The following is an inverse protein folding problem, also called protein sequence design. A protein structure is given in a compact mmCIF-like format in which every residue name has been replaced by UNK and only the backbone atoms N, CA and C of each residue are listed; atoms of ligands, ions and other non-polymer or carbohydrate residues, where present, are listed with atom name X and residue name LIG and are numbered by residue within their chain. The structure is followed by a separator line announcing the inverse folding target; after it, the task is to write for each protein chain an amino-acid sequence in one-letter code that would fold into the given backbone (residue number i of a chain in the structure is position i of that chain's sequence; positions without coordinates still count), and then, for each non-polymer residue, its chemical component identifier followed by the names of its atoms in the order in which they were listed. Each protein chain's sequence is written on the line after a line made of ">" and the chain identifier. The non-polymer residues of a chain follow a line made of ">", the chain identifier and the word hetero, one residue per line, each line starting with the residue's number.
data_IF_993669781348
#
_entry.id   IF_993669781348
#
_cell.length_a   1.000
_cell.length_b   1.000
_cell.length_c   1.000
_cell.angle_alpha   90.00
_cell.angle_beta   90.00
_cell.angle_gamma   90.00
#
_symmetry.space_group_name_H-M   'P 1'
#
loop_
_entity.id
_entity.type
_entity.pdbx_description
1 polymer ?
#
# COMPACT_ATOMS: atom_id res chain seq x y z
N UNK A 1 -35.59 -1.29 -28.25
CA UNK A 1 -34.78 -0.02 -28.85
C UNK A 1 -34.43 0.45 -27.21
N UNK A 2 -33.72 0.14 -26.63
CA UNK A 2 -33.11 0.86 -25.27
C UNK A 2 -31.92 0.34 -24.95
N UNK A 3 -30.92 1.45 -25.53
CA UNK A 3 -29.61 1.38 -25.46
C UNK A 3 -29.30 1.93 -24.32
N UNK A 4 -28.47 1.03 -23.60
CA UNK A 4 -27.31 0.83 -22.83
C UNK A 4 -25.88 1.72 -22.30
N UNK A 5 -25.29 2.21 -22.21
CA UNK A 5 -24.08 2.98 -22.38
C UNK A 5 -23.01 1.86 -21.76
N UNK A 6 -22.47 1.20 -22.70
CA UNK A 6 -21.51 0.54 -22.08
C UNK A 6 -20.04 0.95 -22.40
N UNK A 7 -19.64 2.54 -22.25
CA UNK A 7 -18.69 3.47 -22.45
C UNK A 7 -17.94 3.88 -20.72
N UNK A 8 -18.54 3.04 -20.24
CA UNK A 8 -18.04 3.92 -18.68
C UNK A 8 -16.95 3.51 -18.07
N UNK A 9 -16.62 2.03 -18.36
CA UNK A 9 -15.66 1.04 -17.43
C UNK A 9 -14.11 1.11 -18.17
N UNK A 10 -13.91 1.35 -19.56
CA UNK A 10 -13.05 1.66 -20.20
C UNK A 10 -12.04 2.74 -20.14
N UNK A 11 -12.78 4.09 -19.51
CA UNK A 11 -11.79 5.23 -19.11
C UNK A 11 -11.38 5.42 -18.14
N UNK A 12 -11.72 4.50 -17.27
CA UNK A 12 -11.47 4.86 -15.60
C UNK A 12 -10.01 3.80 -15.77
N UNK A 13 -9.38 2.95 -16.21
CA UNK A 13 -8.38 2.24 -16.45
C UNK A 13 -7.10 3.14 -16.86
N UNK A 14 -7.19 3.82 -17.65
CA UNK A 14 -6.32 4.61 -18.51
C UNK A 14 -5.66 6.31 -17.42
N UNK A 15 -6.93 6.62 -16.67
CA UNK A 15 -7.05 7.45 -15.07
C UNK A 15 -6.11 7.12 -14.38
N UNK A 16 -6.67 5.50 -13.73
CA UNK A 16 -6.28 4.92 -12.95
C UNK A 16 -4.52 4.63 -12.89
N UNK A 17 -4.30 4.11 -14.08
CA UNK A 17 -2.84 3.65 -14.84
C UNK A 17 -1.40 5.18 -14.66
N UNK A 18 -2.38 6.55 -15.61
CA UNK A 18 -1.80 7.39 -15.11
C UNK A 18 -1.36 8.13 -14.01
N UNK A 19 -2.56 8.03 -13.06
CA UNK A 19 -2.66 8.42 -11.69
C UNK A 19 -1.38 7.70 -11.02
N UNK A 20 -1.06 5.91 -11.45
CA UNK A 20 -0.36 5.10 -10.04
C UNK A 20 1.10 5.68 -11.25
N UNK A 21 1.67 6.08 -12.26
CA UNK A 21 2.56 6.16 -13.01
C UNK A 21 2.84 7.65 -12.04
N UNK A 22 1.59 8.19 -12.06
CA UNK A 22 2.33 9.82 -11.63
C UNK A 22 2.72 9.89 -9.94
N UNK A 23 1.91 8.90 -9.36
CA UNK A 23 2.19 8.75 -8.01
C UNK A 23 3.25 7.89 -7.43
N UNK A 24 3.99 7.17 -8.44
CA UNK A 24 5.40 6.33 -8.23
C UNK A 24 6.31 7.42 -9.21
N UNK A 25 5.81 8.45 -9.91
CA UNK A 25 6.88 9.40 -10.44
C UNK A 25 7.31 10.16 -9.55
N UNK A 26 6.32 10.71 -8.20
CA UNK A 26 6.54 12.23 -7.31
C UNK A 26 7.94 11.31 -6.80
N UNK A 27 7.59 10.26 -5.55
CA UNK A 27 9.10 9.83 -5.06
C UNK A 27 10.56 9.84 -5.77
N UNK A 28 10.12 9.33 -7.37
CA UNK A 28 11.58 9.32 -8.26
C UNK A 28 12.29 10.87 -8.61
N UNK A 29 11.34 11.65 -8.91
CA UNK A 29 11.69 13.09 -8.84
C UNK A 29 11.96 13.71 -7.97
N UNK A 30 11.47 13.59 -6.59
CA UNK A 30 12.19 13.84 -5.61
C UNK A 30 13.51 13.43 -5.05
N UNK A 31 13.96 12.19 -5.45
CA UNK A 31 15.47 11.72 -5.34
C UNK A 31 16.02 12.18 -5.97
N UNK A 32 15.69 12.44 -7.36
CA UNK A 32 16.95 12.67 -8.31
C UNK A 32 16.95 14.50 -8.64
N UNK A 33 16.34 15.47 -7.67
CA UNK A 33 16.17 16.97 -7.53
C UNK A 33 16.93 16.86 -5.86
N UNK A 34 17.64 15.99 -5.01
CA UNK A 34 18.18 15.77 -4.00
C UNK A 34 17.25 16.57 -2.70
N UNK A 35 15.64 16.64 -3.04
CA UNK A 35 14.40 16.77 -2.25
C UNK A 35 14.71 15.86 -1.01
N UNK A 36 14.41 14.21 -1.59
CA UNK A 36 14.40 12.95 -1.18
C UNK A 36 15.39 12.00 -1.07
N UNK A 37 16.05 11.30 -0.07
CA UNK A 37 16.71 10.58 0.49
C UNK A 37 16.25 9.34 -0.14
N UNK A 38 16.86 8.25 -0.30
CA UNK A 38 15.94 6.71 -0.99
C UNK A 38 15.44 6.42 1.09
N UNK A 39 16.29 6.65 2.30
CA UNK A 39 15.42 6.70 3.47
C UNK A 39 14.19 7.10 3.19
N UNK A 40 13.65 8.47 2.96
CA UNK A 40 12.69 9.45 3.31
C UNK A 40 11.79 8.78 2.35
N UNK A 41 12.04 7.68 0.86
CA UNK A 41 11.34 6.35 -0.07
C UNK A 41 10.77 5.45 1.02
N UNK A 42 11.76 5.12 1.71
CA UNK A 42 11.25 3.51 1.69
C UNK A 42 10.90 3.64 3.17
N UNK A 43 10.64 5.12 3.85
CA UNK A 43 10.29 5.34 5.19
C UNK A 43 8.85 5.46 4.55
N UNK A 44 8.34 6.37 3.80
CA UNK A 44 7.14 6.61 3.39
C UNK A 44 6.04 5.31 2.77
N UNK A 45 6.93 4.22 2.03
CA UNK A 45 6.27 3.12 2.10
C UNK A 45 6.05 2.43 3.21
N UNK A 46 6.67 2.46 3.87
CA UNK A 46 6.76 1.72 5.47
C UNK A 46 5.68 2.32 6.06
N UNK A 47 5.66 3.66 6.40
CA UNK A 47 4.62 4.27 6.76
C UNK A 47 2.98 4.53 6.15
N UNK A 48 2.88 4.32 4.69
CA UNK A 48 1.61 4.19 4.48
C UNK A 48 1.40 2.76 4.80
N UNK A 49 1.95 1.61 4.82
CA UNK A 49 1.55 0.54 5.37
C UNK A 49 0.71 0.26 6.84
N UNK A 50 1.47 1.19 7.62
CA UNK A 50 0.83 1.58 9.06
C UNK A 50 -0.64 2.31 8.70
N UNK A 51 -1.20 3.68 8.47
CA UNK A 51 -2.11 3.76 7.80
C UNK A 51 -2.71 2.80 7.46
N UNK A 52 -2.66 2.19 6.52
CA UNK A 52 -3.66 1.06 5.87
C UNK A 52 -3.80 -0.02 6.96
N UNK A 53 -3.04 -0.38 7.87
CA UNK A 53 -3.63 -0.96 9.05
C UNK A 53 -3.86 -0.19 9.83
N UNK A 54 -4.10 0.84 10.63
CA UNK A 54 -4.80 1.52 11.10
C UNK A 54 -6.47 1.76 10.62
N UNK A 55 -6.48 1.91 9.00
CA UNK A 55 -7.25 2.09 8.62
C UNK A 55 -8.44 0.75 8.13
N UNK A 56 -7.71 -0.34 8.09
CA UNK A 56 -7.91 -1.32 8.24
C UNK A 56 -8.80 -1.96 9.82
N UNK A 57 -8.30 -1.65 10.56
CA UNK A 57 -9.06 -1.88 11.84
C UNK A 57 -10.29 -1.18 12.00
N UNK A 58 -10.19 0.01 11.42
CA UNK A 58 -11.76 0.61 11.86
C UNK A 58 -12.18 0.12 10.74
N UNK A 59 -11.95 -0.66 9.41
CA UNK A 59 -12.98 -1.65 8.89
C UNK A 59 -13.22 -2.66 8.75
N UNK A 60 -12.47 -3.37 9.91
CA UNK A 60 -12.84 -4.25 10.63
C UNK A 60 -14.01 -4.35 11.91
N UNK A 61 -13.75 -3.42 12.63
CA UNK A 61 -14.62 -3.01 13.83
C UNK A 61 -16.46 -2.54 13.12
N UNK A 62 -16.02 -1.66 11.80
CA UNK A 62 -17.62 -1.59 10.71
C UNK A 62 -18.04 -2.62 9.86
N UNK A 63 -17.15 -3.82 9.96
CA UNK A 63 -17.72 -4.82 9.07
C UNK A 63 -18.76 -5.34 9.61
N UNK A 64 -19.78 -5.94 8.54
CA UNK A 64 -21.58 -6.70 8.95
C UNK A 64 -21.30 -7.51 7.61
N UNK A 65 -20.28 -8.02 6.85
CA UNK A 65 -20.69 -9.09 6.40
C UNK A 65 -20.48 -10.33 6.71
N UNK A 66 -20.77 -11.05 6.27
CA UNK A 66 -21.05 -12.58 6.86
C UNK A 66 -20.47 -12.84 8.07
N UNK A 67 -20.61 -13.81 8.97
CA UNK A 67 -19.62 -14.16 10.22
C UNK A 67 -18.80 -12.71 10.97
N UNK A 68 -19.49 -11.68 10.39
CA UNK A 68 -18.76 -10.62 11.22
C UNK A 68 -19.41 -10.43 12.65
N UNK A 69 -19.75 -11.29 13.05
CA UNK A 69 -20.24 -11.13 14.86
C UNK A 69 -19.50 -10.29 15.50
N UNK A 70 -19.98 -9.74 16.82
CA UNK A 70 -19.67 -9.06 17.90
C UNK A 70 -18.19 -10.41 18.55
N UNK A 71 -18.24 -11.14 18.33
CA UNK A 71 -17.19 -12.23 19.24
C UNK A 71 -16.44 -12.57 18.32
N UNK A 72 -16.75 -12.16 16.80
CA UNK A 72 -15.39 -12.68 16.22
C UNK A 72 -14.53 -11.46 15.54
N UNK A 73 -15.12 -10.46 16.10
CA UNK A 73 -14.47 -8.47 15.49
C UNK A 73 -13.86 -8.81 17.27
N UNK A 74 -14.19 -9.28 18.62
CA UNK A 74 -13.60 -9.06 19.47
C UNK A 74 -12.14 -9.95 19.64
N UNK A 75 -12.19 -11.06 18.89
CA UNK A 75 -10.89 -12.20 18.46
C UNK A 75 -9.63 -11.53 17.48
N UNK A 76 -10.73 -11.39 16.55
CA UNK A 76 -9.85 -10.70 15.47
C UNK A 76 -8.58 -9.43 15.17
N UNK A 77 -9.59 -8.61 15.99
CA UNK A 77 -9.18 -7.29 15.75
C UNK A 77 -7.87 -7.33 16.49
N UNK A 78 -8.15 -7.33 17.81
CA UNK A 78 -7.01 -7.72 18.98
C UNK A 78 -5.75 -8.40 18.07
N UNK A 79 -6.05 -9.36 17.96
CA UNK A 79 -4.98 -10.46 17.20
C UNK A 79 -4.40 -9.49 15.80
N UNK A 80 -5.21 -8.91 14.86
CA UNK A 80 -5.05 -8.36 13.80
C UNK A 80 -3.97 -7.38 14.67
N UNK A 81 -4.29 -6.49 15.19
CA UNK A 81 -3.28 -5.47 15.62
C UNK A 81 -1.88 -6.11 16.13
N UNK A 82 -1.67 -7.22 16.83
CA UNK A 82 -0.57 -7.26 17.47
C UNK A 82 -0.38 -8.06 16.71
N UNK A 83 -0.41 -8.89 15.78
CA UNK A 83 0.29 -9.63 14.34
C UNK A 83 0.87 -8.54 13.20
N UNK A 84 -0.35 -8.14 13.26
CA UNK A 84 0.30 -7.27 11.73
C UNK A 84 0.72 -6.35 12.37
N UNK A 85 0.70 -5.61 13.94
CA UNK A 85 1.38 -4.68 14.34
C UNK A 85 3.35 -5.24 14.96
N UNK A 86 3.49 -6.34 14.76
CA UNK A 86 4.56 -6.81 15.42
C UNK A 86 5.47 -6.77 13.31
N UNK A 87 4.56 -7.20 12.40
CA UNK A 87 4.85 -7.35 11.14
C UNK A 87 5.56 -6.15 11.22
N UNK A 88 4.76 -5.16 10.84
CA UNK A 88 4.90 -3.67 10.42
C UNK A 88 6.01 -3.06 11.49
N UNK A 89 6.32 -3.87 12.83
CA UNK A 89 7.38 -2.84 13.54
C UNK A 89 8.67 -3.73 13.55
N UNK A 90 8.84 -4.73 13.08
CA UNK A 90 9.98 -5.35 12.73
C UNK A 90 10.51 -4.54 11.42
N UNK A 91 9.74 -4.77 10.16
CA UNK A 91 10.02 -4.36 9.33
C UNK A 91 10.41 -2.96 8.96
N UNK A 92 10.18 -2.10 10.16
CA UNK A 92 10.12 -0.74 10.14
C UNK A 92 11.94 -0.66 10.64
N UNK A 93 11.81 -1.43 11.50
CA UNK A 93 13.19 -1.60 11.97
C UNK A 93 14.42 -2.21 11.27
N UNK A 94 13.80 -3.22 9.83
CA UNK A 94 14.95 -3.25 9.23
C UNK A 94 15.32 -1.80 7.62
N UNK A 95 13.80 -1.15 7.93
CA UNK A 95 14.13 -0.01 6.59
C UNK A 95 15.14 1.19 7.73
N UNK A 96 15.02 1.53 8.83
CA UNK A 96 16.01 2.19 9.49
C UNK A 96 17.26 1.29 9.78
N UNK A 97 17.90 0.60 9.75
CA UNK A 97 18.78 -0.43 9.94
C UNK A 97 19.78 -0.15 8.39
N UNK A 98 18.72 -0.83 7.64
CA UNK A 98 19.46 -0.69 6.42
C UNK A 98 19.50 0.59 5.28
N UNK A 99 18.24 1.83 5.64
CA UNK A 99 18.38 2.46 5.08
C UNK A 99 19.13 3.90 5.42
N UNK A 100 18.87 3.77 7.05
CA UNK A 100 18.97 5.23 8.02
C UNK A 100 20.31 5.20 8.16
N UNK A 101 20.78 6.34 7.72
CA UNK A 101 22.05 6.65 8.33
C UNK A 101 22.47 6.30 10.14
N UNK A 102 21.64 6.42 10.93
CA UNK A 102 21.55 6.58 12.41
C UNK A 102 21.23 4.78 12.93
N UNK A 103 20.83 3.92 11.51
CA UNK A 103 20.69 2.43 12.27
C UNK A 103 19.76 3.11 13.22
N UNK A 104 19.61 1.69 13.91
CA UNK A 104 18.47 1.53 15.27
C UNK A 104 18.45 2.62 15.87
N UNK A 105 19.60 3.98 16.09
CA UNK A 105 19.45 5.25 16.82
C UNK A 105 18.74 5.94 16.49
N UNK A 106 18.29 5.79 14.94
CA UNK A 106 17.60 6.96 14.22
C UNK A 106 15.82 6.05 14.64
N UNK A 107 15.55 4.96 15.10
CA UNK A 107 14.24 4.42 15.33
C UNK A 107 13.67 5.32 16.79
N UNK A 108 13.30 6.16 16.52
CA UNK A 108 12.74 6.95 17.89
C UNK A 108 11.85 7.68 17.31
N UNK A 109 9.86 7.26 17.87
CA UNK A 109 9.07 7.55 17.94
C UNK A 109 8.74 9.06 18.01
N UNK A 110 9.74 9.83 18.59
CA UNK A 110 9.30 11.59 18.57
C UNK A 110 9.99 12.22 17.41
N UNK A 111 10.99 11.94 16.61
CA UNK A 111 11.38 12.32 15.60
C UNK A 111 10.70 12.46 14.43
N UNK A 112 9.58 12.38 14.45
CA UNK A 112 8.36 12.50 12.96
C UNK A 112 8.36 13.92 13.20
N UNK A 113 8.05 14.80 14.24
CA UNK A 113 8.26 16.08 14.38
C UNK A 113 9.41 16.77 13.36
N UNK A 114 10.81 16.11 13.59
CA UNK A 114 12.34 16.84 12.85
C UNK A 114 12.51 16.29 11.49
N UNK A 115 10.93 15.87 11.03
CA UNK A 115 11.23 14.76 9.82
C UNK A 115 10.84 16.37 8.29
N UNK A 116 11.64 16.34 7.64
CA UNK A 116 11.62 17.19 6.57
C UNK A 116 10.18 17.44 6.22
N UNK A 117 9.61 19.23 6.53
CA UNK A 117 8.15 19.50 6.05
C UNK A 117 7.77 18.92 4.77
N UNK A 118 8.30 18.60 3.91
CA UNK A 118 7.75 17.70 2.58
C UNK A 118 7.15 16.38 2.71
N UNK A 119 7.98 15.68 3.83
CA UNK A 119 7.86 14.39 4.41
C UNK A 119 6.61 14.21 5.21
N UNK A 120 6.44 15.37 5.92
CA UNK A 120 5.48 15.59 6.97
C UNK A 120 3.91 15.76 6.00
N UNK A 121 4.04 16.64 4.60
CA UNK A 121 3.21 16.75 3.81
C UNK A 121 2.23 15.16 3.09
N UNK A 122 3.82 15.21 2.58
CA UNK A 122 3.47 13.42 2.49
C UNK A 122 2.79 12.75 3.17
N UNK A 123 3.26 12.53 4.08
CA UNK A 123 2.33 12.02 5.30
C UNK A 123 1.04 12.23 5.26
N UNK A 124 0.78 13.83 5.75
CA UNK A 124 -0.50 13.90 5.72
C UNK A 124 -1.62 13.81 4.54
N UNK A 125 -0.54 13.73 3.38
CA UNK A 125 -0.98 13.37 2.40
C UNK A 125 -1.51 11.69 2.35
N UNK A 126 -0.98 11.08 2.69
CA UNK A 126 -1.10 9.54 2.47
C UNK A 126 -2.36 9.15 4.14
N UNK A 127 -2.52 9.97 4.59
CA UNK A 127 -3.66 9.99 5.88
C UNK A 127 -4.91 10.21 5.27
N UNK A 128 -4.65 11.44 4.78
CA UNK A 128 -6.08 12.01 3.96
C UNK A 128 -6.45 11.63 2.74
N UNK A 129 -5.69 11.15 2.06
CA UNK A 129 -6.50 9.69 0.64
C UNK A 129 -6.92 8.72 1.42
N UNK A 130 -5.95 8.14 1.70
CA UNK A 130 -6.84 6.74 2.87
C UNK A 130 -8.36 6.99 3.63
N UNK A 131 -7.80 8.15 4.30
CA UNK A 131 -9.42 8.59 4.65
C UNK A 131 -10.48 9.08 4.05
N UNK A 132 -9.98 9.12 2.73
CA UNK A 132 -11.24 9.72 1.69
C UNK A 132 -11.36 8.83 0.79
N UNK A 133 -10.63 7.80 0.80
CA UNK A 133 -10.93 6.46 0.46
C UNK A 133 -11.95 5.66 0.86
N UNK A 134 -11.61 5.85 2.62
CA UNK A 134 -12.40 4.51 3.46
C UNK A 134 -13.91 5.44 3.25
N UNK A 135 -14.04 7.19 3.71
CA UNK A 135 -15.22 7.71 3.39
C UNK A 135 -15.84 7.59 2.57
N UNK A 136 -15.28 7.80 1.08
CA UNK A 136 -16.12 7.62 -0.16
C UNK A 136 -16.35 6.27 -0.23
N UNK A 137 -15.23 5.34 -0.83
CA UNK A 137 -15.74 4.00 -1.34
C UNK A 137 -16.23 2.67 0.13
N UNK A 138 -15.43 2.88 1.26
CA UNK A 138 -16.01 1.93 2.43
C UNK A 138 -17.15 2.40 2.80
N UNK A 139 -17.90 3.52 3.20
CA UNK A 139 -18.25 3.99 3.90
C UNK A 139 -19.75 4.11 3.05
N UNK A 140 -19.40 5.23 2.17
CA UNK A 140 -20.12 5.86 1.19
C UNK A 140 -20.63 4.45 0.36
N UNK A 141 -20.20 3.88 -0.37
CA UNK A 141 -20.88 2.39 -1.46
C UNK A 141 -20.94 1.14 -0.43
N UNK A 142 -20.89 1.60 0.35
CA UNK A 142 -21.62 0.43 1.75
C UNK A 142 -21.12 -1.27 1.84
N UNK A 143 -19.66 -0.87 1.68
CA UNK A 143 -18.66 -2.09 1.18
C UNK A 143 -18.67 -2.78 2.77
N UNK A 144 -19.43 -2.04 4.16
CA UNK A 144 -18.90 -2.47 5.44
C UNK A 144 -19.70 -3.73 5.35
N UNK A 145 -21.25 -3.24 4.78
CA UNK A 145 -22.17 -4.45 4.51
C UNK A 145 -21.80 -5.88 4.14
N UNK A 146 -20.94 -5.88 3.39
CA UNK A 146 -20.74 -7.10 2.67
C UNK A 146 -18.97 -7.29 2.54
N UNK A 147 -18.03 -6.52 3.99
CA UNK A 147 -16.65 -6.68 4.17
C UNK A 147 -17.05 -7.77 5.38
N UNK A 148 -15.74 -9.10 5.27
CA UNK A 148 -15.76 -9.82 6.47
C UNK A 148 -14.70 -9.89 7.15
N UNK A 149 -14.22 -9.99 8.25
CA UNK A 149 -13.43 -9.85 9.19
C UNK A 149 -12.16 -10.35 8.47
N UNK A 150 -12.45 -11.84 8.19
CA UNK A 150 -11.41 -12.67 7.19
C UNK A 150 -10.46 -12.46 6.48
N UNK A 151 -11.29 -11.60 5.60
CA UNK A 151 -11.42 -10.89 4.06
C UNK A 151 -10.29 -9.70 4.57
N UNK A 152 -11.00 -8.72 5.69
CA UNK A 152 -10.38 -7.70 6.08
C UNK A 152 -8.89 -8.13 6.61
N UNK A 153 -8.73 -8.83 7.72
CA UNK A 153 -7.17 -9.70 8.17
C UNK A 153 -6.65 -10.04 7.19
N UNK A 154 -6.79 -10.36 6.01
CA UNK A 154 -5.69 -10.81 4.81
C UNK A 154 -5.39 -9.48 3.90
N UNK A 155 -6.36 -8.73 3.93
CA UNK A 155 -5.88 -7.44 2.96
C UNK A 155 -4.63 -6.88 2.42
N UNK A 156 -4.37 -6.38 4.04
CA UNK A 156 -3.25 -5.50 4.05
C UNK A 156 -1.71 -6.43 3.26
N UNK A 157 -2.02 -7.58 4.24
CA UNK A 157 -0.72 -8.49 3.93
C UNK A 157 0.12 -8.63 2.89
N UNK A 158 -0.70 -8.63 1.52
CA UNK A 158 -0.20 -8.61 0.01
C UNK A 158 0.54 -7.25 -0.03
N UNK A 159 0.53 -6.06 0.19
CA UNK A 159 1.45 -4.77 -0.15
C UNK A 159 2.73 -5.07 1.88
N UNK A 160 2.43 -5.42 2.26
CA UNK A 160 3.87 -5.10 2.97
C UNK A 160 4.30 -6.80 2.89
N UNK A 161 3.88 -7.39 2.03
CA UNK A 161 4.97 -8.68 1.39
C UNK A 161 5.92 -8.50 0.09
N UNK A 162 4.93 -7.89 -0.85
CA UNK A 162 5.50 -6.89 -1.97
C UNK A 162 6.65 -6.07 -1.22
N UNK A 163 6.57 -5.16 -0.25
CA UNK A 163 7.71 -4.49 0.26
C UNK A 163 8.71 -4.82 1.47
N UNK A 164 8.28 -6.15 1.81
CA UNK A 164 9.52 -6.82 2.34
C UNK A 164 10.53 -7.63 1.00
N UNK A 165 10.19 -7.78 0.02
CA UNK A 165 11.02 -8.20 -0.60
C UNK A 165 11.54 -7.13 -1.63
N UNK A 166 10.95 -6.47 -2.02
CA UNK A 166 11.34 -4.79 -2.04
C UNK A 166 12.70 -4.87 -1.15
N UNK A 167 12.35 -4.40 0.49
CA UNK A 167 13.22 -3.61 1.21
C UNK A 167 14.83 -4.42 1.10
N UNK A 168 14.28 -6.00 1.32
CA UNK A 168 15.35 -7.08 1.49
C UNK A 168 16.07 -7.47 0.34
N UNK A 169 15.58 -7.27 -0.28
CA UNK A 169 16.27 -7.43 -2.05
C UNK A 169 16.93 -6.09 -1.98
N UNK A 170 16.33 -4.85 -2.37
CA UNK A 170 17.16 -3.82 -2.55
C UNK A 170 17.83 -3.46 -1.51
N UNK A 171 17.86 -3.71 -0.44
CA UNK A 171 18.59 -3.23 1.04
C UNK A 171 20.18 -4.18 0.74
N UNK A 172 19.63 -5.10 0.46
CA UNK A 172 21.20 -5.92 0.38
C UNK A 172 22.03 -5.89 -1.07
N UNK A 173 21.06 -5.29 -2.68
CA UNK A 173 21.77 -4.59 -3.11
C UNK A 173 22.26 -3.79 -3.03
N UNK A 174 22.06 -2.59 -2.38
CA UNK A 174 22.78 -1.07 -1.73
C UNK A 174 23.86 -1.75 -1.02
N UNK A 175 23.93 -2.75 -0.03
CA UNK A 175 24.95 -2.60 0.77
C UNK A 175 26.44 -4.01 0.04
N UNK A 176 25.67 -4.42 -1.22
CA UNK A 176 26.74 -4.75 -1.82
C UNK A 176 27.50 -4.16 -2.66
N UNK A 177 26.52 -3.37 -3.33
CA UNK A 177 27.21 -2.50 -4.25
C UNK A 177 27.45 -0.97 -3.98
N UNK A 178 27.35 -0.34 -3.07
CA UNK A 178 27.60 0.95 -2.13
C UNK A 178 27.36 2.20 -2.66
N UNK A 179 25.96 1.55 -3.68
CA UNK A 179 25.30 2.91 -4.27
C UNK A 179 23.95 2.94 -4.29
N UNK A 180 23.72 3.80 -3.28
CA UNK A 180 22.27 3.85 -3.32
C UNK A 180 21.16 4.19 -4.36
N UNK A 181 21.70 4.77 -5.54
CA UNK A 181 20.88 5.49 -6.51
C UNK A 181 20.56 4.36 -7.70
N UNK A 182 21.30 2.91 -7.80
CA UNK A 182 21.65 2.32 -8.43
C UNK A 182 20.64 0.89 -7.96
N UNK A 183 20.76 0.69 -6.63
CA UNK A 183 19.31 0.27 -6.05
C UNK A 183 17.98 0.27 -5.88
N UNK A 184 18.03 1.94 -6.20
CA UNK A 184 16.66 2.54 -5.70
C UNK A 184 16.15 2.91 -7.32
N UNK A 185 17.28 2.96 -8.21
CA UNK A 185 16.50 2.54 -10.05
C UNK A 185 15.98 0.92 -10.02
N UNK A 186 16.86 0.37 -9.31
CA UNK A 186 16.72 -1.42 -9.29
C UNK A 186 15.54 -1.63 -9.04
N UNK A 187 15.05 -1.32 -7.34
CA UNK A 187 13.88 -1.35 -7.27
C UNK A 187 12.64 -0.88 -7.73
N UNK A 188 12.73 0.39 -8.05
CA UNK A 188 11.59 1.60 -9.20
C UNK A 188 10.93 0.05 -9.90
N UNK A 189 12.13 -0.21 -10.65
CA UNK A 189 11.67 -0.50 -11.96
C UNK A 189 11.31 -2.80 -11.48
N UNK A 190 11.38 -3.02 -10.54
CA UNK A 190 10.86 -4.28 -10.30
C UNK A 190 9.81 -4.12 -9.89
N UNK A 191 9.62 -3.01 -8.61
CA UNK A 191 8.08 -2.62 -8.26
C UNK A 191 7.14 -2.41 -9.62
N UNK A 192 8.10 -1.38 -10.07
CA UNK A 192 6.60 -1.55 -11.31
C UNK A 192 6.26 -2.53 -12.20
N UNK A 193 7.46 -3.35 -12.54
CA UNK A 193 6.66 -4.23 -13.12
C UNK A 193 6.07 -5.60 -12.57
N UNK A 194 6.21 -5.37 -11.09
CA UNK A 194 5.04 -6.20 -10.49
C UNK A 194 3.98 -5.81 -10.58
N UNK A 195 3.62 -4.45 -10.52
CA UNK A 195 2.35 -3.97 -10.57
C UNK A 195 2.16 -3.95 -11.71
N UNK A 196 2.44 -3.42 -12.82
CA UNK A 196 2.17 -3.92 -13.80
C UNK A 196 1.42 -5.75 -14.37
N UNK A 197 2.58 -6.77 -14.23
CA UNK A 197 2.41 -7.82 -14.46
C UNK A 197 0.79 -8.47 -13.64
N UNK A 198 1.20 -7.28 -11.68
CA UNK A 198 -0.35 -7.32 -11.19
C UNK A 198 -1.44 -7.24 -12.13
N UNK A 199 -1.48 -6.07 -12.71
CA UNK A 199 -2.81 -5.43 -13.38
C UNK A 199 -2.74 -6.04 -14.40
N UNK A 200 -2.30 -6.93 -15.49
CA UNK A 200 -2.28 -7.45 -17.06
C UNK A 200 -3.07 -8.95 -16.38
N UNK A 201 -2.60 -9.13 -15.07
CA UNK A 201 -3.18 -10.77 -14.83
C UNK A 201 -4.70 -10.24 -14.56
N UNK A 202 -4.85 -9.27 -13.67
CA UNK A 202 -6.46 -9.12 -13.25
C UNK A 202 -7.55 -8.86 -14.67
N UNK A 203 -6.99 -8.00 -15.89
CA UNK A 203 -7.00 -8.36 -17.12
C UNK A 203 -7.76 -9.31 -17.78
N UNK A 204 -6.83 -10.05 -17.83
CA UNK A 204 -6.44 -11.38 -18.57
C UNK A 204 -7.75 -12.35 -17.37
N UNK A 205 -8.13 -12.48 -16.44
CA UNK A 205 -9.09 -12.69 -15.43
C UNK A 205 -10.44 -12.26 -16.19
N UNK A 206 -10.28 -11.06 -16.22
CA UNK A 206 -11.84 -10.61 -16.06
C UNK A 206 -12.24 -10.82 -17.88
N UNK A 207 -11.09 -11.07 -18.83
CA UNK A 207 -11.77 -10.88 -20.46
C UNK A 207 -11.66 -12.72 -19.94
N UNK A 208 -11.46 -13.28 -19.67
CA UNK A 208 -11.95 -14.83 -19.52
C UNK A 208 -13.34 -15.43 -18.90
N UNK A 209 -13.48 -14.76 -17.73
CA UNK A 209 -15.14 -14.40 -17.03
C UNK A 209 -15.62 -14.32 -18.42
N UNK A 210 -15.48 -12.80 -18.59
CA UNK A 210 -16.46 -12.26 -19.67
C UNK A 210 -16.66 -13.17 -21.44
N UNK A 211 -15.84 -14.34 -21.26
CA UNK A 211 -16.01 -15.38 -22.49
C UNK A 211 -16.58 -16.17 -21.97
N UNK A 212 -16.41 -16.67 -20.88
CA UNK A 212 -17.52 -18.16 -20.49
C UNK A 212 -18.85 -17.50 -19.99
N UNK A 213 -19.20 -16.30 -19.63
CA UNK A 213 -21.09 -16.16 -19.68
C UNK A 213 -21.04 -15.61 -21.36
N UNK A 214 -20.74 -15.91 -21.81
CA UNK A 214 -21.39 -15.45 -23.55
C UNK A 214 -21.57 -17.33 -23.97
N UNK A 215 -20.77 -18.56 -23.59
CA UNK A 215 -20.91 -19.33 -23.91
C UNK A 215 -21.55 -20.18 -23.15
N UNK A 216 -22.34 -19.71 -22.13
CA UNK A 216 -23.62 -19.94 -21.78
C UNK A 216 -24.54 -19.93 -21.24
#
# INVERSE_FOLDING_TARGET
>A
MIDAPHHAWRRSSRLAIIALIAANLVPLIAVLNGAWTLFSVMYLYWAENGVVGGYNVLKMALAQGHGASAGSKLVMIPFFIVHYGIFWFVHGVFVFVLFGEQGMRGFQLGQLTLAPPSLQGALGLLLLSHGASFISNYLGRQEYQRATPGQLMQQPYSRVLILHVVVLAGGFVVKLLGQPVLALVLLIVLKTGFDLHAHLREHARLEQAAVGVRQA
#
